data_IF_157317904381
#
_entry.id   IF_157317904381
#
_cell.length_a   1.000
_cell.length_b   1.000
_cell.length_c   1.000
_cell.angle_alpha   90.00
_cell.angle_beta   90.00
_cell.angle_gamma   90.00
#
_symmetry.space_group_name_H-M   'P 1'
#
loop_
_entity.id
_entity.type
_entity.pdbx_description
1 polymer ?
#
# COMPACT_ATOMS: atom_id res chain seq x y z
N UNK A 1 -37.73 55.72 -14.43
CA UNK A 1 -37.52 56.30 -13.17
C UNK A 1 -37.40 55.49 -12.48
N UNK A 2 -36.13 55.11 -11.89
CA UNK A 2 -35.85 56.48 -10.57
C UNK A 2 -36.11 55.50 -9.42
N UNK A 3 -35.81 54.80 -8.60
CA UNK A 3 -34.48 55.21 -7.53
C UNK A 3 -34.84 54.44 -6.49
N UNK A 4 -33.02 54.23 -5.64
CA UNK A 4 -32.93 54.32 -4.60
C UNK A 4 -32.34 53.55 -3.78
N UNK A 5 -31.38 53.46 -3.73
CA UNK A 5 -30.43 52.42 -2.72
C UNK A 5 -30.71 52.83 -1.23
N UNK A 6 -30.78 52.52 -0.09
CA UNK A 6 -30.39 52.54 0.78
C UNK A 6 -29.38 51.40 1.96
N UNK A 7 -28.61 51.99 2.27
CA UNK A 7 -27.55 51.48 2.96
C UNK A 7 -27.60 51.57 4.48
N UNK A 8 -27.06 50.24 5.07
CA UNK A 8 -27.26 49.90 6.22
C UNK A 8 -26.48 49.44 6.60
N UNK A 9 -25.05 50.55 7.50
CA UNK A 9 -23.66 50.17 8.09
C UNK A 9 -24.74 49.60 9.69
N UNK A 10 -24.15 47.98 9.49
CA UNK A 10 -24.06 47.40 10.58
C UNK A 10 -22.49 47.63 11.27
N UNK A 11 -22.49 48.22 12.39
CA UNK A 11 -20.88 48.15 13.04
C UNK A 11 -20.69 46.89 14.09
N UNK A 12 -19.48 45.96 13.75
CA UNK A 12 -18.93 44.74 14.61
C UNK A 12 -19.54 44.75 16.00
N UNK A 13 -19.41 43.66 16.31
CA UNK A 13 -19.04 42.76 17.24
C UNK A 13 -18.18 41.43 17.36
N UNK A 14 -17.25 41.68 17.49
CA UNK A 14 -15.99 40.95 17.03
C UNK A 14 -16.48 39.26 17.70
N UNK A 15 -16.76 38.77 17.64
CA UNK A 15 -16.62 37.33 18.34
C UNK A 15 -15.05 36.65 16.95
N UNK A 16 -14.59 36.18 17.91
CA UNK A 16 -12.91 35.63 17.80
C UNK A 16 -13.60 34.51 16.76
N UNK A 17 -12.66 33.93 15.76
CA UNK A 17 -13.31 33.47 14.42
C UNK A 17 -12.31 32.50 14.67
N UNK A 18 -13.36 31.13 14.92
CA UNK A 18 -12.90 30.01 14.77
C UNK A 18 -12.32 29.52 13.57
N UNK A 19 -10.41 29.36 13.34
CA UNK A 19 -10.27 29.43 12.23
C UNK A 19 -10.84 28.15 11.06
N UNK A 20 -11.41 28.76 10.19
CA UNK A 20 -12.30 27.62 9.44
C UNK A 20 -11.02 27.17 8.42
N UNK A 21 -11.62 25.54 9.21
CA UNK A 21 -10.31 23.98 8.13
C UNK A 21 -10.72 24.36 7.15
N UNK A 22 -9.43 24.95 6.50
CA UNK A 22 -9.53 24.73 4.97
C UNK A 22 -10.03 23.36 4.59
N UNK A 23 -11.39 23.08 3.92
CA UNK A 23 -11.54 22.32 2.89
C UNK A 23 -10.32 21.82 2.15
N UNK A 24 -10.07 20.88 2.16
CA UNK A 24 -8.83 20.42 1.27
C UNK A 24 -9.88 19.87 -0.19
N UNK A 25 -9.26 20.40 -1.47
CA UNK A 25 -10.19 20.05 -2.72
C UNK A 25 -9.86 18.35 -2.95
N UNK A 26 -10.90 18.22 -3.59
CA UNK A 26 -10.30 16.40 -3.67
C UNK A 26 -8.99 16.30 -4.20
N UNK A 27 -8.30 15.24 -4.57
CA UNK A 27 -6.88 14.86 -5.27
C UNK A 27 -5.93 15.67 -4.55
N UNK A 28 -5.89 16.90 -3.50
CA UNK A 28 -5.30 17.45 -3.03
C UNK A 28 -3.97 16.58 -2.60
N UNK A 29 -2.91 16.48 -3.20
CA UNK A 29 -1.68 15.31 -2.96
C UNK A 29 -1.00 16.11 -1.55
N UNK A 30 -0.98 15.11 -0.13
CA UNK A 30 0.35 15.94 0.37
C UNK A 30 1.67 16.24 -0.46
N UNK A 31 1.96 17.49 -0.30
CA UNK A 31 3.54 17.51 -1.08
C UNK A 31 4.64 16.46 -0.75
N UNK A 32 5.29 16.13 -1.62
CA UNK A 32 6.08 15.27 -1.84
C UNK A 32 6.29 15.04 -0.78
N UNK A 33 6.88 13.73 0.68
CA UNK A 33 7.40 13.20 1.75
C UNK A 33 8.72 14.04 1.81
N UNK A 34 9.23 14.69 2.76
CA UNK A 34 10.56 14.75 2.96
C UNK A 34 11.35 13.64 3.10
N UNK A 35 12.35 13.95 2.67
CA UNK A 35 13.76 12.85 3.05
C UNK A 35 14.89 13.69 4.56
N UNK A 36 14.26 12.86 5.44
CA UNK A 36 15.17 13.17 6.61
C UNK A 36 16.59 12.67 6.64
N UNK A 37 17.54 13.18 6.92
CA UNK A 37 19.00 12.68 6.60
C UNK A 37 19.21 13.26 8.28
N UNK A 38 20.21 12.11 8.54
CA UNK A 38 20.84 12.23 10.11
C UNK A 38 20.74 11.35 11.00
N UNK A 39 21.42 11.09 12.28
CA UNK A 39 21.12 10.03 13.64
C UNK A 39 19.79 10.97 14.43
N UNK A 40 19.22 11.85 14.15
CA UNK A 40 18.41 12.33 15.39
C UNK A 40 17.33 12.39 14.54
N UNK A 41 16.17 12.15 15.02
CA UNK A 41 15.34 12.08 14.49
C UNK A 41 13.65 12.02 15.17
N UNK A 42 12.74 13.54 15.11
CA UNK A 42 11.70 13.50 15.83
C UNK A 42 10.30 13.50 14.89
N UNK A 43 9.69 12.78 15.24
CA UNK A 43 8.45 12.09 14.64
C UNK A 43 7.57 12.69 15.64
N UNK A 44 5.98 13.47 15.02
CA UNK A 44 4.60 13.75 15.93
C UNK A 44 4.05 12.60 15.29
N UNK A 45 3.08 12.38 15.83
CA UNK A 45 2.11 11.27 15.41
C UNK A 45 0.69 11.85 15.47
N UNK A 46 -0.27 12.22 14.80
CA UNK A 46 -1.20 13.34 14.98
C UNK A 46 -2.62 12.97 13.80
N UNK A 47 -3.36 13.50 14.22
CA UNK A 47 -4.57 13.16 13.02
C UNK A 47 -4.44 14.40 12.50
N UNK A 48 -4.68 14.35 10.71
CA UNK A 48 -4.84 15.40 9.92
C UNK A 48 -5.74 15.17 8.76
N UNK A 49 -6.56 16.05 8.47
CA UNK A 49 -7.62 16.63 7.80
C UNK A 49 -7.46 15.58 6.42
N UNK A 50 -7.59 15.16 5.59
CA UNK A 50 -7.59 14.35 4.17
C UNK A 50 -8.74 14.69 3.09
N UNK A 51 -8.70 14.39 1.81
CA UNK A 51 -9.91 14.49 0.70
C UNK A 51 -9.14 13.56 -0.22
N UNK A 52 -9.00 12.33 -0.46
CA UNK A 52 -8.44 11.81 -1.69
C UNK A 52 -9.88 11.39 -2.94
N UNK A 53 -11.50 11.41 -2.63
CA UNK A 53 -12.19 11.16 -2.97
C UNK A 53 -13.12 12.06 -3.48
N UNK A 54 -12.88 13.04 -2.75
CA UNK A 54 -14.34 14.06 -2.55
C UNK A 54 -14.86 13.83 -0.89
N UNK A 55 -14.62 13.19 -0.68
CA UNK A 55 -14.74 12.70 0.75
C UNK A 55 -13.91 12.76 1.79
N UNK A 56 -14.38 14.31 3.01
CA UNK A 56 -13.60 14.28 3.78
C UNK A 56 -13.32 13.31 4.96
N UNK A 57 -12.50 13.04 5.14
CA UNK A 57 -11.72 11.97 6.17
C UNK A 57 -10.69 12.46 7.72
N UNK A 58 -10.00 12.01 7.76
CA UNK A 58 -9.28 12.14 8.63
C UNK A 58 -8.01 10.73 8.76
N UNK A 59 -6.88 11.20 8.58
CA UNK A 59 -5.80 10.60 8.46
C UNK A 59 -4.85 10.33 9.97
N UNK A 60 -4.23 9.32 10.49
CA UNK A 60 -3.35 9.54 10.71
C UNK A 60 -1.69 9.58 10.56
N UNK A 61 -1.39 10.58 10.26
CA UNK A 61 -0.06 11.18 9.72
C UNK A 61 1.02 11.38 10.90
N UNK A 62 2.12 11.33 10.13
CA UNK A 62 3.47 11.66 10.41
C UNK A 62 4.07 13.16 10.05
N UNK A 63 4.27 13.92 11.02
CA UNK A 63 5.18 15.23 10.87
C UNK A 63 3.52 15.91 9.86
N UNK A 64 2.33 15.57 10.39
CA UNK A 64 0.99 16.05 8.95
C UNK A 64 1.36 15.35 7.72
N UNK A 65 1.73 14.60 7.32
CA UNK A 65 2.25 13.76 6.20
C UNK A 65 1.86 12.83 5.99
N UNK A 66 1.14 12.84 4.73
CA UNK A 66 0.92 10.92 4.35
C UNK A 66 1.68 10.63 2.56
N UNK A 67 2.44 9.89 3.07
CA UNK A 67 3.24 8.94 3.53
C UNK A 67 4.32 10.43 4.76
N UNK A 68 4.51 9.70 5.92
CA UNK A 68 5.23 10.36 6.56
C UNK A 68 6.90 10.16 6.02
N UNK A 69 7.87 11.14 6.35
CA UNK A 69 8.93 11.41 5.62
C UNK A 69 9.78 9.81 5.33
N UNK A 70 10.38 10.39 4.40
CA UNK A 70 11.27 8.88 4.49
C UNK A 70 12.60 9.30 5.23
N UNK A 71 13.06 8.40 5.85
CA UNK A 71 14.27 8.34 7.16
C UNK A 71 15.17 8.00 6.21
N UNK A 72 16.25 8.77 6.24
CA UNK A 72 17.83 8.01 5.57
C UNK A 72 18.33 8.25 6.23
N UNK A 73 19.53 7.24 6.86
CA UNK A 73 20.57 7.35 7.34
C UNK A 73 21.35 6.14 7.09
N UNK A 74 22.79 6.04 7.57
CA UNK A 74 23.50 5.20 7.47
C UNK A 74 24.00 3.88 7.77
N UNK A 75 24.34 3.00 7.10
CA UNK A 75 24.89 1.41 7.81
C UNK A 75 25.80 1.65 9.14
N UNK A 76 26.05 1.19 10.18
CA UNK A 76 26.73 1.52 11.34
C UNK A 76 26.41 2.46 11.93
N UNK A 77 26.07 3.54 11.60
CA UNK A 77 25.22 4.44 12.41
C UNK A 77 24.65 4.14 14.06
N UNK A 78 24.83 4.79 14.33
CA UNK A 78 23.22 4.40 15.77
C UNK A 78 22.52 5.89 15.88
N UNK A 79 21.19 5.25 15.65
CA UNK A 79 20.42 6.37 15.42
C UNK A 79 19.40 6.50 16.45
N UNK A 80 18.90 7.81 17.01
CA UNK A 80 17.77 8.21 17.73
C UNK A 80 16.39 8.58 17.40
N UNK A 81 14.99 8.02 17.19
CA UNK A 81 13.95 8.35 16.58
C UNK A 81 13.32 8.61 18.22
N UNK A 82 12.85 10.26 18.59
CA UNK A 82 12.15 10.42 19.44
C UNK A 82 10.41 10.71 18.62
N UNK A 83 8.81 9.61 19.09
CA UNK A 83 8.12 9.48 18.24
C UNK A 83 7.03 10.11 19.39
N UNK A 84 6.31 11.38 19.27
CA UNK A 84 5.36 11.91 20.12
C UNK A 84 4.38 11.66 19.41
N UNK A 85 3.31 10.71 20.36
CA UNK A 85 1.50 10.24 20.07
C UNK A 85 0.94 11.54 20.75
N UNK A 86 0.62 12.42 19.81
CA UNK A 86 -0.69 13.04 19.77
C UNK A 86 -2.26 12.69 19.24
N UNK A 87 -2.34 11.50 19.28
CA UNK A 87 -3.77 10.85 19.09
C UNK A 87 -4.26 10.74 20.74
N UNK A 88 -5.53 10.63 20.66
CA UNK A 88 -6.45 10.18 22.05
C UNK A 88 -6.17 8.56 22.43
N UNK A 89 -5.81 7.68 21.60
CA UNK A 89 -5.44 6.42 21.72
C UNK A 89 -4.09 6.02 21.76
N UNK A 90 -3.51 4.67 22.17
CA UNK A 90 -1.97 4.64 22.02
C UNK A 90 -1.45 4.06 20.67
N UNK A 91 -0.37 4.41 20.47
CA UNK A 91 0.32 3.98 19.05
C UNK A 91 2.23 3.27 19.12
N UNK A 92 2.48 3.32 18.10
CA UNK A 92 3.54 2.59 17.74
C UNK A 92 3.97 2.61 16.56
N UNK A 93 5.68 2.67 16.51
CA UNK A 93 6.42 2.43 14.59
C UNK A 93 6.98 1.07 14.93
N UNK A 94 6.44 0.17 13.97
CA UNK A 94 7.70 -1.01 13.38
C UNK A 94 8.58 -0.29 13.10
N UNK A 95 9.77 -1.13 12.65
CA UNK A 95 10.97 -0.59 11.68
C UNK A 95 10.65 -1.86 10.90
N UNK A 96 9.95 -1.91 9.63
CA UNK A 96 9.78 -3.25 8.84
C UNK A 96 11.09 -3.72 8.42
N UNK A 97 11.67 -4.84 8.59
CA UNK A 97 12.82 -5.49 7.83
C UNK A 97 13.87 -5.37 8.69
N UNK A 98 13.90 -4.24 9.47
CA UNK A 98 15.35 -3.40 10.28
C UNK A 98 15.46 -4.68 11.35
N UNK A 99 16.82 -5.16 11.27
CA UNK A 99 18.00 -5.65 12.28
C UNK A 99 17.97 -4.86 13.40
N UNK A 100 17.75 -4.98 14.52
CA UNK A 100 17.35 -4.27 15.98
C UNK A 100 17.24 -5.11 16.82
N UNK A 101 17.44 -3.86 18.55
CA UNK A 101 17.37 -5.09 19.81
C UNK A 101 15.54 -5.04 19.44
N UNK A 102 15.18 -5.84 20.24
CA UNK A 102 13.84 -6.60 20.34
C UNK A 102 13.03 -5.13 21.09
N UNK A 103 13.43 -4.78 21.94
CA UNK A 103 12.45 -3.81 22.25
C UNK A 103 12.43 -2.34 21.73
N UNK A 104 13.27 -2.31 21.36
CA UNK A 104 13.08 -1.79 19.55
C UNK A 104 12.11 -1.77 18.46
N UNK A 105 11.62 -3.17 18.84
CA UNK A 105 10.86 -3.06 17.22
C UNK A 105 9.90 -2.75 17.26
N UNK A 106 8.69 -2.11 18.36
CA UNK A 106 7.82 -1.31 17.78
C UNK A 106 6.56 -2.06 17.86
N UNK A 107 6.26 -3.39 18.21
CA UNK A 107 5.70 -4.01 18.10
C UNK A 107 4.39 -4.32 19.51
N UNK A 108 3.40 -3.19 20.26
CA UNK A 108 2.76 -3.53 21.61
C UNK A 108 2.45 -4.48 21.83
N UNK A 109 2.91 -5.05 23.32
CA UNK A 109 2.08 -5.74 24.19
C UNK A 109 3.36 -6.85 23.65
N UNK A 110 4.29 -7.15 22.82
CA UNK A 110 5.37 -8.16 22.61
C UNK A 110 7.03 -7.66 22.98
N UNK A 111 6.89 -6.09 22.05
CA UNK A 111 8.44 -5.75 22.01
C UNK A 111 8.23 -4.61 23.03
N UNK A 112 7.09 -3.92 23.67
CA UNK A 112 7.26 -2.60 24.39
C UNK A 112 5.78 -2.35 24.49
N UNK A 113 5.26 -1.94 25.75
CA UNK A 113 3.66 -1.21 25.97
C UNK A 113 3.00 -0.18 25.03
N UNK A 114 3.81 0.14 24.05
CA UNK A 114 3.05 1.10 22.86
C UNK A 114 3.49 2.62 23.20
N UNK A 115 2.98 3.33 22.74
CA UNK A 115 3.09 5.12 23.00
C UNK A 115 1.81 5.89 23.63
N UNK A 116 1.83 5.89 24.43
CA UNK A 116 0.45 6.25 25.32
C UNK A 116 -0.15 7.96 25.04
N UNK A 117 -0.99 8.18 24.64
CA UNK A 117 -1.58 9.55 24.67
C UNK A 117 -0.44 10.51 25.00
N UNK A 118 -0.14 11.41 24.45
CA UNK A 118 0.52 12.89 25.34
C UNK A 118 2.38 12.14 25.33
N UNK A 119 2.67 11.03 25.15
CA UNK A 119 3.51 10.30 25.56
C UNK A 119 4.80 10.73 24.32
N UNK A 120 6.06 10.41 25.19
CA UNK A 120 7.23 10.55 23.45
C UNK A 120 7.99 9.04 23.82
N UNK A 121 8.23 8.01 22.77
CA UNK A 121 9.47 7.19 22.99
C UNK A 121 10.53 7.50 22.49
N UNK A 122 11.67 7.20 22.71
CA UNK A 122 12.69 7.19 21.82
C UNK A 122 13.17 6.05 21.21
N UNK A 123 13.21 5.97 20.38
CA UNK A 123 13.96 4.55 19.76
C UNK A 123 15.38 4.50 19.34
N UNK A 124 16.12 3.52 19.89
CA UNK A 124 17.43 4.23 19.73
C UNK A 124 18.22 2.42 19.71
N UNK A 125 19.01 2.84 18.49
CA UNK A 125 19.40 0.75 17.69
C UNK A 125 20.41 1.60 17.12
N UNK A 126 21.65 0.72 16.74
CA UNK A 126 22.55 0.19 15.59
C UNK A 126 22.32 0.02 14.33
N UNK A 127 22.31 0.71 13.64
CA UNK A 127 21.83 0.18 12.36
C UNK A 127 22.93 -0.81 11.62
N UNK A 128 22.54 -1.97 11.31
CA UNK A 128 23.50 -3.04 10.81
C UNK A 128 23.43 -3.66 9.14
N UNK A 129 22.42 -2.67 8.95
CA UNK A 129 22.25 -3.37 7.24
C UNK A 129 22.27 -2.45 6.46
N UNK A 130 22.21 -2.15 5.49
CA UNK A 130 22.17 -1.07 4.12
C UNK A 130 20.51 -1.50 3.44
N UNK A 131 20.28 -0.78 2.60
CA UNK A 131 19.11 -1.07 1.83
C UNK A 131 17.45 -0.15 1.80
N UNK A 132 16.48 -0.52 1.28
CA UNK A 132 15.26 0.34 1.05
C UNK A 132 14.21 -0.74 2.15
N UNK A 133 13.67 0.22 2.84
CA UNK A 133 12.65 -0.72 4.49
C UNK A 133 11.70 0.00 4.37
N UNK A 134 10.88 0.29 4.91
CA UNK A 134 9.53 0.87 4.89
C UNK A 134 9.41 0.94 7.03
N UNK A 135 8.65 1.84 7.20
CA UNK A 135 8.34 1.73 8.80
C UNK A 135 6.67 2.46 8.65
N UNK A 136 5.87 1.85 9.75
CA UNK A 136 4.58 1.51 9.89
C UNK A 136 4.07 1.81 11.33
N UNK A 137 2.52 1.56 11.89
CA UNK A 137 2.01 1.39 13.12
C UNK A 137 1.88 0.20 12.83
N UNK A 138 2.07 -0.58 14.01
CA UNK A 138 1.88 -1.95 14.98
C UNK A 138 0.41 -1.97 15.83
N UNK A 139 -0.13 -0.60 15.84
CA UNK A 139 -1.18 -0.12 17.04
C UNK A 139 -2.67 -0.23 15.92
N UNK A 140 -3.80 -1.26 16.09
CA UNK A 140 -5.14 -1.04 15.53
C UNK A 140 -5.07 -1.46 13.93
N UNK A 141 -5.81 -0.24 13.58
CA UNK A 141 -5.61 -0.03 12.13
C UNK A 141 -4.71 1.51 11.62
N UNK A 142 -3.67 2.20 12.53
CA UNK A 142 -3.51 3.16 12.31
C UNK A 142 -2.64 3.01 10.99
N UNK A 143 -1.76 2.22 10.21
CA UNK A 143 -1.46 1.78 9.19
C UNK A 143 -2.55 1.86 7.56
N UNK A 144 -3.39 1.65 8.08
CA UNK A 144 -4.48 2.02 7.29
C UNK A 144 -4.91 3.00 6.99
N UNK A 145 -5.42 4.20 8.03
CA UNK A 145 -4.99 4.89 8.04
C UNK A 145 -3.84 6.07 7.75
N UNK A 146 -2.84 6.16 7.38
CA UNK A 146 -1.91 6.58 7.14
C UNK A 146 -0.63 6.91 7.40
N UNK A 147 -0.71 5.84 9.06
CA UNK A 147 0.65 5.65 10.11
C UNK A 147 1.80 4.56 9.39
N UNK A 148 2.50 5.41 7.82
CA UNK A 148 3.57 4.78 7.05
C UNK A 148 4.72 5.73 6.71
N UNK A 149 5.72 5.19 6.29
CA UNK A 149 6.94 6.15 5.68
C UNK A 149 8.23 5.03 5.30
N UNK A 150 9.15 5.72 4.17
CA UNK A 150 9.89 5.55 3.81
C UNK A 150 11.03 5.17 4.72
N UNK A 151 11.95 4.25 4.39
CA UNK A 151 13.47 4.14 4.95
C UNK A 151 14.68 3.61 3.87
N UNK A 152 15.80 4.57 4.09
CA UNK A 152 16.68 4.20 2.71
C UNK A 152 17.94 4.34 4.05
N UNK A 153 18.47 3.03 4.04
CA UNK A 153 19.80 3.09 4.63
C UNK A 153 20.96 3.04 3.81
N UNK A 154 21.90 4.19 3.67
CA UNK A 154 23.05 4.26 3.06
C UNK A 154 24.37 2.69 3.50
N UNK A 155 24.78 2.37 2.69
CA UNK A 155 25.82 1.02 2.85
C UNK A 155 26.88 1.88 3.62
N UNK A 156 27.78 1.33 4.22
CA UNK A 156 28.84 2.12 4.96
C UNK A 156 30.00 1.99 4.61
N UNK A 157 30.24 1.33 3.08
CA UNK A 157 30.90 1.49 1.45
C UNK A 157 30.38 2.15 0.85
N UNK A 158 30.99 1.98 -0.64
CA UNK A 158 30.43 2.26 -1.73
C UNK A 158 29.11 2.01 -1.81
N UNK A 159 27.92 2.64 -2.20
CA UNK A 159 26.77 2.04 -2.98
C UNK A 159 27.03 1.39 -4.15
N UNK A 160 26.71 -0.25 -4.75
CA UNK A 160 26.97 -0.90 -5.39
C UNK A 160 26.10 0.27 -6.98
N UNK A 161 24.52 0.38 -6.67
CA UNK A 161 23.72 0.76 -7.78
C UNK A 161 23.93 2.34 -7.57
N UNK A 162 24.71 2.58 -8.67
CA UNK A 162 24.70 4.06 -9.08
C UNK A 162 23.65 4.92 -9.71
N UNK A 163 22.85 5.71 -9.70
CA UNK A 163 22.07 6.85 -10.39
C UNK A 163 22.06 8.06 -9.94
N UNK A 164 21.58 8.63 -11.22
CA UNK A 164 21.62 10.02 -11.09
C UNK A 164 20.49 10.72 -10.20
N UNK A 165 19.66 9.89 -10.22
CA UNK A 165 18.44 10.59 -9.27
C UNK A 165 18.00 8.95 -8.19
N UNK A 166 17.41 9.46 -7.13
CA UNK A 166 17.10 8.44 -5.99
C UNK A 166 15.77 8.76 -5.76
N UNK A 167 14.73 8.07 -5.75
CA UNK A 167 13.01 8.15 -5.42
C UNK A 167 12.79 7.37 -4.21
N UNK A 168 12.13 7.41 -3.43
CA UNK A 168 11.02 5.90 -2.76
C UNK A 168 10.16 6.45 -3.41
N UNK A 169 9.61 5.23 -3.95
CA UNK A 169 8.04 5.30 -5.08
C UNK A 169 7.64 4.71 -3.13
N UNK A 170 6.35 5.17 -2.34
CA UNK A 170 5.65 4.48 -1.33
C UNK A 170 4.11 4.29 -2.15
N UNK A 171 4.18 3.28 -2.79
CA UNK A 171 2.09 2.63 -2.68
C UNK A 171 1.32 2.39 -1.78
N UNK A 172 0.26 2.63 -1.12
CA UNK A 172 -0.44 2.70 -0.50
C UNK A 172 -2.15 2.79 -0.99
N UNK A 173 -2.46 1.74 0.16
CA UNK A 173 -4.50 2.26 -0.13
C UNK A 173 -4.56 3.02 0.53
N UNK A 174 -6.21 3.69 0.26
CA UNK A 174 -6.97 4.50 1.33
C UNK A 174 -8.78 4.22 1.43
N UNK A 175 -8.93 3.91 2.26
CA UNK A 175 -10.12 3.83 2.51
C UNK A 175 -11.36 4.90 3.64
N UNK A 176 -12.13 5.35 2.84
CA UNK A 176 -13.12 6.57 3.23
C UNK A 176 -14.05 5.55 4.29
N UNK A 177 -14.50 3.87 4.61
CA UNK A 177 -14.77 3.49 5.04
C UNK A 177 -13.76 3.36 6.36
N UNK A 178 -14.68 3.33 7.92
CA UNK A 178 -13.63 2.90 8.81
C UNK A 178 -13.28 1.40 8.63
N UNK A 179 -11.57 1.28 8.70
CA UNK A 179 -11.82 -0.30 8.38
C UNK A 179 -11.61 -1.56 9.56
N UNK A 180 -11.69 -1.01 10.85
CA UNK A 180 -12.95 -1.69 11.69
C UNK A 180 -13.92 -2.52 11.46
N UNK A 181 -15.08 -1.85 10.20
CA UNK A 181 -16.11 -2.30 10.01
C UNK A 181 -16.23 -2.56 8.55
N UNK A 182 -15.11 -2.60 7.82
CA UNK A 182 -14.56 -3.40 6.85
C UNK A 182 -14.34 -4.70 7.14
N UNK A 183 -13.48 -4.59 8.56
CA UNK A 183 -12.73 -5.88 8.88
C UNK A 183 -14.41 -6.90 9.28
N UNK A 184 -15.08 -6.00 9.70
CA UNK A 184 -16.50 -7.05 10.64
C UNK A 184 -17.31 -7.16 9.49
N UNK A 185 -17.38 -6.74 8.29
CA UNK A 185 -18.01 -7.26 7.10
C UNK A 185 -17.31 -8.64 6.85
N UNK A 186 -15.70 -8.22 6.62
CA UNK A 186 -15.05 -9.55 6.05
C UNK A 186 -15.30 -10.62 6.60
N UNK A 187 -15.37 -10.61 8.07
CA UNK A 187 -15.43 -11.39 9.01
C UNK A 187 -16.77 -12.18 8.90
N UNK A 188 -17.68 -11.68 8.22
CA UNK A 188 -19.18 -12.01 8.27
C UNK A 188 -19.22 -12.72 6.40
N UNK A 189 -18.66 -12.21 5.83
CA UNK A 189 -18.61 -12.57 4.24
C UNK A 189 -17.37 -12.32 3.59
N UNK A 190 -16.78 -13.28 3.15
CA UNK A 190 -15.07 -12.87 3.00
C UNK A 190 -15.30 -12.19 1.59
N UNK A 191 -16.25 -12.07 0.98
CA UNK A 191 -16.22 -11.56 -0.88
C UNK A 191 -17.19 -10.79 -0.49
N UNK A 192 -17.66 -10.03 0.66
CA UNK A 192 -18.50 -8.82 0.84
C UNK A 192 -17.89 -7.81 -0.36
N UNK A 193 -16.79 -7.60 -0.56
CA UNK A 193 -16.42 -5.99 -1.39
C UNK A 193 -16.18 -6.87 -3.17
N UNK A 194 -16.23 -8.15 -3.45
CA UNK A 194 -16.04 -8.54 -4.33
C UNK A 194 -17.46 -8.01 -5.74
N UNK A 195 -17.26 -7.10 -6.02
CA UNK A 195 -18.40 -6.66 -7.20
C UNK A 195 -18.65 -7.59 -8.30
N UNK A 196 -17.45 -8.10 -8.85
CA UNK A 196 -17.30 -9.20 -9.91
C UNK A 196 -17.37 -10.37 -9.96
N UNK A 197 -18.20 -10.71 -9.00
CA UNK A 197 -18.51 -12.33 -8.89
C UNK A 197 -19.19 -12.67 -9.99
N UNK A 198 -19.24 -14.45 -10.34
CA UNK A 198 -19.52 -14.63 -11.51
C UNK A 198 -20.99 -14.41 -12.02
N UNK A 199 -21.27 -14.13 -12.80
CA UNK A 199 -23.12 -13.79 -13.09
C UNK A 199 -23.25 -15.32 -13.95
N UNK A 200 -25.19 -15.32 -13.85
CA UNK A 200 -25.82 -16.41 -14.86
C UNK A 200 -25.46 -16.03 -16.02
N UNK A 201 -25.08 -14.94 -17.18
CA UNK A 201 -24.50 -14.87 -17.99
C UNK A 201 -22.87 -16.13 -18.21
N UNK A 202 -22.35 -15.30 -16.92
CA UNK A 202 -21.05 -16.02 -17.55
C UNK A 202 -21.21 -17.91 -17.55
N UNK A 203 -22.21 -18.22 -16.47
CA UNK A 203 -22.82 -19.58 -16.29
C UNK A 203 -22.91 -20.39 -17.94
N UNK A 204 -23.61 -19.47 -18.84
CA UNK A 204 -24.01 -20.03 -20.02
C UNK A 204 -22.89 -20.39 -21.17
N UNK A 205 -22.43 -18.60 -20.61
CA UNK A 205 -21.01 -18.61 -21.34
C UNK A 205 -20.06 -19.97 -21.06
N UNK A 206 -20.05 -20.72 -19.43
CA UNK A 206 -19.19 -21.60 -19.83
C UNK A 206 -19.88 -22.85 -20.23
N UNK A 207 -21.30 -23.37 -20.29
CA UNK A 207 -22.13 -24.32 -20.86
C UNK A 207 -22.19 -24.09 -22.50
N UNK A 208 -21.84 -23.40 -22.80
CA UNK A 208 -21.51 -23.12 -24.30
C UNK A 208 -20.17 -24.03 -24.36
N UNK A 209 -19.14 -23.55 -23.71
CA UNK A 209 -17.71 -23.54 -23.94
C UNK A 209 -17.34 -25.57 -23.83
N UNK A 210 -17.88 -25.35 -22.95
CA UNK A 210 -17.34 -27.07 -21.84
C UNK A 210 -18.91 -28.29 -21.62
N UNK A 211 -19.80 -27.48 -21.90
CA UNK A 211 -20.98 -28.27 -21.58
C UNK A 211 -21.58 -27.85 -19.90
N UNK A 212 -22.91 -28.80 -20.05
CA UNK A 212 -23.68 -28.37 -19.01
C UNK A 212 -23.12 -28.61 -17.36
N UNK A 213 -22.70 -30.73 -17.58
CA UNK A 213 -22.32 -30.92 -16.48
C UNK A 213 -21.07 -30.55 -16.35
N UNK A 214 -20.01 -29.97 -17.08
CA UNK A 214 -18.42 -29.69 -16.70
C UNK A 214 -19.23 -27.85 -15.89
N UNK A 215 -19.92 -27.23 -16.38
CA UNK A 215 -20.09 -26.07 -15.88
C UNK A 215 -20.83 -26.25 -14.51
N UNK A 216 -21.77 -26.70 -14.49
CA UNK A 216 -22.09 -27.05 -12.96
C UNK A 216 -21.33 -28.02 -12.56
N UNK A 217 -20.63 -28.45 -12.54
CA UNK A 217 -19.33 -29.23 -11.51
C UNK A 217 -18.30 -28.55 -11.32
N UNK A 218 -18.17 -27.57 -11.84
CA UNK A 218 -17.05 -26.47 -11.53
C UNK A 218 -17.49 -25.04 -10.87
N UNK A 219 -19.21 -24.80 -11.00
CA UNK A 219 -19.76 -24.19 -9.84
C UNK A 219 -19.75 -24.69 -8.23
N UNK A 220 -20.26 -26.25 -8.22
CA UNK A 220 -20.62 -27.06 -7.05
C UNK A 220 -18.80 -27.13 -6.59
N UNK A 221 -17.57 -27.04 -7.34
CA UNK A 221 -16.53 -27.35 -6.45
C UNK A 221 -16.36 -25.89 -5.97
N UNK A 222 -16.42 -24.98 -6.24
CA UNK A 222 -15.79 -23.84 -5.82
C UNK A 222 -17.14 -23.15 -4.52
N UNK A 223 -18.50 -23.43 -5.40
CA UNK A 223 -19.47 -23.71 -4.04
C UNK A 223 -19.01 -24.44 -2.32
N UNK A 224 -18.34 -25.78 -2.92
CA UNK A 224 -18.00 -26.44 -1.43
C UNK A 224 -16.75 -26.34 -1.02
N UNK A 225 -15.84 -25.23 -1.71
CA UNK A 225 -14.75 -24.54 -1.59
C UNK A 225 -14.97 -23.57 -0.55
N UNK A 226 -16.49 -23.33 -0.31
CA UNK A 226 -16.40 -21.81 -0.22
C UNK A 226 -15.82 -20.41 -0.55
N UNK A 227 -14.97 -20.27 -1.77
CA UNK A 227 -14.31 -19.78 -2.47
C UNK A 227 -15.04 -19.38 -3.58
N UNK A 228 -14.42 -17.71 -4.32
CA UNK A 228 -15.42 -17.61 -5.26
C UNK A 228 -14.04 -17.41 -6.50
N UNK A 229 -13.59 -17.66 -7.52
CA UNK A 229 -12.61 -17.65 -8.75
C UNK A 229 -12.20 -15.98 -9.25
N UNK A 230 -12.99 -15.02 -8.22
CA UNK A 230 -12.70 -13.66 -8.91
C UNK A 230 -12.46 -12.73 -7.61
N UNK A 231 -12.24 -13.44 -6.35
CA UNK A 231 -11.94 -13.10 -5.45
C UNK A 231 -10.24 -13.43 -5.34
N UNK A 232 -9.48 -12.41 -5.88
CA UNK A 232 -8.11 -12.52 -6.34
C UNK A 232 -7.94 -11.63 -4.69
N UNK A 233 -8.72 -10.48 -4.03
CA UNK A 233 -7.93 -9.75 -2.96
C UNK A 233 -9.61 -9.51 -2.26
N UNK A 234 -9.36 -9.90 -0.80
CA UNK A 234 -10.70 -9.28 -0.16
C UNK A 234 -11.03 -7.85 -0.06
N UNK A 235 -10.20 -6.70 -0.93
CA UNK A 235 -10.90 -5.26 -1.03
C UNK A 235 -10.51 -5.18 -2.04
N UNK A 236 -11.19 -4.30 -3.04
CA UNK A 236 -11.03 -3.91 -4.07
C UNK A 236 -11.11 -1.93 -4.43
N UNK A 237 -11.37 -1.77 -5.66
CA UNK A 237 -11.37 -0.23 -6.14
C UNK A 237 -13.15 -0.23 -5.61
N UNK A 238 -13.60 -0.73 -5.07
CA UNK A 238 -15.11 -0.44 -4.63
C UNK A 238 -15.08 -0.35 -3.12
N UNK A 239 -13.96 0.37 -2.52
CA UNK A 239 -13.47 0.63 -1.18
C UNK A 239 -12.38 1.28 -1.32
N UNK A 240 -11.48 0.97 -1.98
CA UNK A 240 -10.14 1.47 -1.54
C UNK A 240 -9.66 2.36 -3.13
N UNK A 241 -9.03 3.46 -2.53
CA UNK A 241 -8.09 4.09 -3.26
C UNK A 241 -6.74 4.23 -3.36
N UNK A 242 -5.90 4.25 -4.79
CA UNK A 242 -4.36 4.36 -4.57
C UNK A 242 -3.80 4.84 -4.92
N UNK A 243 -2.55 5.10 -4.04
CA UNK A 243 -1.90 6.07 -4.00
C UNK A 243 -0.36 5.86 -4.55
N UNK A 244 0.45 7.06 -4.73
CA UNK A 244 1.51 6.81 -5.05
C UNK A 244 2.69 8.22 -4.78
N UNK A 245 2.94 7.74 -3.72
CA UNK A 245 3.23 8.86 -2.40
C UNK A 245 2.35 9.57 -2.03
N UNK A 246 1.14 9.13 -1.26
CA UNK A 246 0.31 9.81 -0.99
C UNK A 246 -0.45 10.67 -2.08
N UNK A 247 -0.62 10.38 -3.43
CA UNK A 247 -0.63 11.25 -4.31
C UNK A 247 -2.38 10.00 -5.26
N UNK A 248 -2.87 10.89 -5.11
CA UNK A 248 -4.28 10.00 -6.16
C UNK A 248 -3.98 9.70 -7.51
N UNK A 249 -4.36 8.89 -8.41
CA UNK A 249 -4.02 9.33 -9.94
C UNK A 249 -4.57 10.09 -10.88
N UNK A 250 -5.16 10.72 -10.41
CA UNK A 250 -5.71 11.79 -11.03
C UNK A 250 -4.83 13.29 -10.78
N UNK A 251 -3.87 13.01 -9.04
CA UNK A 251 -2.84 14.16 -8.71
C UNK A 251 -1.57 13.21 -9.69
N UNK A 252 -1.81 12.44 -9.68
CA UNK A 252 -0.35 12.26 -10.81
C UNK A 252 1.37 12.88 -10.22
N UNK A 253 1.65 12.24 -8.78
CA UNK A 253 3.46 11.89 -8.63
C UNK A 253 4.50 12.08 -9.71
N UNK A 254 5.02 13.51 -9.39
CA UNK A 254 5.67 13.31 -10.40
C UNK A 254 7.35 13.62 -10.29
N UNK A 255 8.08 12.25 -10.81
CA UNK A 255 9.80 12.03 -10.42
C UNK A 255 10.46 12.67 -11.54
N UNK A 256 11.33 13.57 -10.92
CA UNK A 256 11.99 14.66 -12.01
C UNK A 256 13.36 13.84 -12.01
N UNK A 257 13.59 13.97 -13.91
CA UNK A 257 15.12 13.67 -14.34
C UNK A 257 15.46 14.67 -15.38
N UNK A 258 17.05 14.36 -15.99
CA UNK A 258 17.38 15.47 -16.85
C UNK A 258 17.90 13.81 -17.70
N UNK A 259 17.31 14.40 -18.98
CA UNK A 259 17.79 13.30 -20.30
C UNK A 259 19.08 12.94 -20.31
N UNK A 260 19.31 11.33 -19.90
CA UNK A 260 20.50 10.73 -20.39
C UNK A 260 20.85 10.30 -19.02
N UNK A 261 20.10 10.72 -17.97
CA UNK A 261 20.13 10.31 -16.28
C UNK A 261 19.73 9.16 -16.04
N UNK A 262 20.12 8.34 -14.74
CA UNK A 262 19.57 6.81 -14.71
C UNK A 262 18.93 7.43 -13.52
N UNK A 263 17.83 7.12 -12.72
CA UNK A 263 16.88 6.77 -11.92
C UNK A 263 16.46 5.49 -11.15
N UNK A 264 17.32 5.90 -10.01
CA UNK A 264 16.45 4.09 -9.13
C UNK A 264 15.49 4.71 -8.37
N UNK A 265 14.38 3.92 -8.60
CA UNK A 265 13.26 3.93 -7.75
C UNK A 265 12.83 2.84 -7.02
N UNK A 266 13.19 3.24 -5.58
CA UNK A 266 12.85 2.22 -4.31
C UNK A 266 10.94 2.12 -4.06
N UNK A 267 10.48 1.10 -4.66
CA UNK A 267 9.45 0.97 -4.25
C UNK A 267 9.23 0.18 -3.19
N UNK A 268 8.43 0.54 -2.65
CA UNK A 268 8.04 0.48 -1.33
C UNK A 268 6.28 0.29 -1.29
N UNK A 269 5.98 -1.35 -0.78
CA UNK A 269 4.46 -1.73 -0.83
C UNK A 269 3.89 -1.64 0.64
N UNK A 270 3.90 0.00 0.81
CA UNK A 270 2.90 0.32 2.17
C UNK A 270 1.45 0.13 2.19
N UNK A 271 0.58 -0.85 1.34
CA UNK A 271 -0.81 -1.11 1.09
C UNK A 271 -1.20 -1.75 2.45
N UNK A 272 -2.34 -2.06 3.03
CA UNK A 272 -2.85 -2.62 3.83
C UNK A 272 -3.20 -4.12 3.74
N UNK A 273 -3.56 -4.22 2.18
CA UNK A 273 -3.99 -5.47 1.68
C UNK A 273 -3.39 -5.56 -0.16
N UNK A 274 -3.23 -4.74 -0.60
CA UNK A 274 -2.92 -4.59 -1.99
C UNK A 274 -2.09 -4.97 -2.86
N UNK A 275 -1.58 -6.23 -3.50
CA UNK A 275 -0.77 -6.42 -4.43
C UNK A 275 -0.56 -5.34 -5.31
N UNK A 276 0.21 -5.09 -5.97
CA UNK A 276 0.76 -4.41 -7.52
C UNK A 276 1.41 -4.87 -8.08
N UNK A 277 1.25 -4.87 -10.06
CA UNK A 277 1.60 -5.36 -10.66
C UNK A 277 2.30 -4.19 -11.33
N UNK A 278 3.83 -3.66 -11.09
CA UNK A 278 4.37 -2.79 -11.42
C UNK A 278 4.86 -2.44 -12.84
N UNK A 279 4.34 -1.36 -13.78
CA UNK A 279 4.95 -1.09 -14.93
C UNK A 279 5.29 0.08 -15.33
N UNK A 280 6.57 0.46 -16.53
CA UNK A 280 7.04 1.90 -16.74
C UNK A 280 7.16 0.98 -17.91
N UNK A 281 5.70 1.59 -18.65
CA UNK A 281 5.73 1.54 -20.72
C UNK A 281 7.04 1.71 -21.42
N UNK A 282 7.32 1.16 -22.25
CA UNK A 282 8.25 1.50 -23.33
C UNK A 282 9.88 2.00 -22.39
N UNK A 283 9.93 0.91 -20.98
CA UNK A 283 11.23 1.32 -20.14
C UNK A 283 11.47 -0.10 -18.97
N UNK A 284 12.54 -0.97 -19.72
CA UNK A 284 13.10 -1.61 -19.21
C UNK A 284 13.55 -1.62 -17.57
N UNK A 285 13.09 -1.79 -16.68
CA UNK A 285 13.38 -2.17 -15.36
C UNK A 285 14.13 -2.73 -14.69
N UNK A 286 15.83 -2.25 -14.67
CA UNK A 286 16.30 -3.57 -14.04
C UNK A 286 16.69 -3.48 -12.29
N UNK A 287 15.95 -4.68 -12.26
CA UNK A 287 15.62 -4.87 -10.58
C UNK A 287 17.21 -5.10 -9.80
N UNK A 288 17.37 -4.58 -9.10
CA UNK A 288 18.86 -4.10 -8.32
C UNK A 288 18.44 -4.78 -6.60
N UNK A 289 17.44 -4.50 -6.11
CA UNK A 289 17.36 -5.00 -5.00
C UNK A 289 16.11 -5.25 -4.54
N UNK A 290 15.92 -6.66 -4.05
CA UNK A 290 14.34 -6.95 -3.39
C UNK A 290 14.53 -6.91 -1.51
N UNK A 291 13.58 -6.39 -0.67
CA UNK A 291 13.96 -6.60 0.90
C UNK A 291 14.92 -6.66 1.13
N UNK A 292 15.46 -5.05 0.22
CA UNK A 292 16.75 -4.65 1.21
C UNK A 292 17.67 -5.08 0.77
N UNK A 293 17.54 -6.15 0.21
CA UNK A 293 18.99 -7.16 -0.16
C UNK A 293 19.56 -6.92 -1.48
N UNK A 294 20.77 -6.77 -1.85
CA UNK A 294 21.15 -6.85 -3.10
C UNK A 294 21.06 -7.94 -4.13
N UNK A 295 20.65 -8.11 -5.19
CA UNK A 295 20.27 -9.57 -5.78
C UNK A 295 21.35 -8.94 -7.41
N UNK A 296 22.04 -10.05 -8.24
CA UNK A 296 22.05 -10.44 -9.36
C UNK A 296 21.00 -8.78 -10.36
N UNK A 297 21.98 -7.89 -11.10
CA UNK A 297 20.66 -7.38 -11.18
C UNK A 297 19.60 -7.98 -13.06
N UNK A 298 18.56 -7.84 -13.23
CA UNK A 298 17.43 -8.45 -13.35
C UNK A 298 16.84 -7.92 -14.59
N UNK A 299 16.30 -7.82 -15.74
CA UNK A 299 15.54 -6.89 -16.44
C UNK A 299 14.56 -7.31 -16.76
N UNK A 300 13.46 -6.40 -16.27
CA UNK A 300 12.05 -6.67 -16.48
C UNK A 300 10.96 -5.91 -17.37
N UNK A 301 10.20 -6.32 -17.86
CA UNK A 301 9.15 -5.21 -17.92
C UNK A 301 8.12 -4.89 -16.89
N UNK A 302 7.92 -5.99 -16.07
CA UNK A 302 6.82 -5.61 -15.29
C UNK A 302 7.14 -6.40 -13.66
N UNK A 303 6.84 -5.93 -12.28
CA UNK A 303 7.12 -7.15 -11.10
C UNK A 303 6.10 -6.81 -10.79
N UNK A 304 5.78 -7.81 -9.82
CA UNK A 304 4.87 -8.36 -8.91
C UNK A 304 5.30 -7.98 -7.74
N UNK A 305 4.71 -7.42 -6.12
CA UNK A 305 5.12 -7.18 -5.02
C UNK A 305 3.88 -6.84 -4.04
N UNK A 306 4.32 -7.77 -3.34
CA UNK A 306 2.96 -7.92 -2.08
C UNK A 306 3.06 -7.18 -1.04
N UNK A 307 2.16 -6.62 -0.08
CA UNK A 307 2.13 -5.80 1.16
C UNK A 307 3.81 -5.61 1.99
N UNK A 308 4.34 -4.94 2.23
CA UNK A 308 5.66 -5.02 3.31
C UNK A 308 6.61 -4.98 2.87
N UNK A 309 6.49 -6.12 1.18
CA UNK A 309 7.68 -6.01 0.19
C UNK A 309 8.41 -4.71 -0.08
N UNK A 310 9.76 -4.80 -0.55
CA UNK A 310 10.40 -3.27 -1.38
C UNK A 310 11.31 -4.05 -2.16
N UNK A 311 10.80 -3.23 -3.66
CA UNK A 311 11.47 -3.21 -4.61
C UNK A 311 12.64 -2.39 -5.27
N UNK A 312 14.07 -2.06 -5.59
CA UNK A 312 14.62 -1.08 -6.55
C UNK A 312 15.22 -1.36 -7.57
N UNK A 313 14.66 -0.21 -8.39
CA UNK A 313 14.71 -0.83 -9.58
C UNK A 313 15.42 0.81 -10.17
N UNK A 314 16.41 0.45 -11.27
CA UNK A 314 16.96 1.25 -12.05
C UNK A 314 16.54 1.41 -13.39
N UNK A 315 16.02 2.36 -13.49
CA UNK A 315 15.54 2.71 -15.34
C UNK A 315 16.75 3.83 -15.87
N UNK A 316 16.68 3.56 -17.47
CA UNK A 316 17.39 4.65 -18.01
C UNK A 316 16.11 5.81 -18.74
N UNK A 317 14.76 6.90 -18.17
CA UNK A 317 14.31 7.07 -19.53
C UNK A 317 15.20 7.53 -20.49
N UNK A 318 14.16 7.33 -21.90
CA UNK A 318 14.17 7.99 -23.15
C UNK A 318 13.99 8.95 -23.61
N UNK A 319 12.40 9.60 -23.23
CA UNK A 319 11.50 10.29 -23.36
C UNK A 319 11.48 11.35 -22.42
N UNK A 320 10.68 12.44 -22.92
CA UNK A 320 10.62 13.55 -21.79
C UNK A 320 9.79 13.28 -20.67
N UNK A 321 8.35 11.91 -20.85
CA UNK A 321 7.88 11.66 -19.27
C UNK A 321 7.55 9.82 -20.11
N UNK A 322 7.52 9.40 -18.48
CA UNK A 322 7.01 7.86 -18.70
C UNK A 322 5.96 7.54 -17.67
N UNK A 323 5.44 6.70 -17.80
CA UNK A 323 4.14 6.42 -16.92
C UNK A 323 4.34 5.66 -15.90
N UNK A 324 4.43 5.86 -14.31
CA UNK A 324 4.92 4.47 -13.48
C UNK A 324 3.56 4.42 -13.62
N UNK A 325 3.14 2.97 -13.87
CA UNK A 325 2.06 2.66 -13.46
C UNK A 325 1.90 1.04 -12.80
N UNK A 326 1.25 0.97 -11.52
CA UNK A 326 1.05 0.19 -10.49
C UNK A 326 -0.57 -0.22 -10.53
N UNK A 327 -0.80 -0.95 -11.74
CA UNK A 327 -1.90 -1.61 -11.19
C UNK A 327 -2.70 -2.59 -10.07
N UNK A 328 -3.40 -2.86 -9.65
CA UNK A 328 -4.06 -4.22 -8.44
C UNK A 328 -3.90 -5.45 -9.71
N UNK A 329 -3.89 -6.19 -8.45
CA UNK A 329 -3.54 -7.77 -8.89
C UNK A 329 -4.86 -7.99 -9.20
N UNK A 330 -6.18 -7.56 -8.84
CA UNK A 330 -7.33 -7.87 -8.97
C UNK A 330 -8.14 -7.50 -10.45
N UNK A 331 -7.10 -6.64 -10.64
CA UNK A 331 -7.68 -5.64 -11.76
C UNK A 331 -8.60 -4.77 -11.66
N UNK A 332 -9.05 -4.21 -10.45
CA UNK A 332 -9.69 -3.22 -10.58
C UNK A 332 -9.39 -1.56 -10.15
N UNK A 333 -8.50 -1.50 -10.32
CA UNK A 333 -7.23 0.21 -10.35
C UNK A 333 -6.41 -0.14 -10.56
N UNK A 334 -5.52 1.51 -9.89
CA UNK A 334 -3.91 1.30 -10.01
C UNK A 334 -3.77 2.57 -9.05
N UNK A 335 -2.84 2.70 -9.00
CA UNK A 335 -1.64 3.51 -8.41
C UNK A 335 -1.07 4.62 -9.64
N UNK A 336 -0.71 5.52 -9.46
CA UNK A 336 0.07 6.32 -10.88
C UNK A 336 0.63 7.59 -10.17
N UNK A 337 1.69 7.72 -11.22
CA UNK A 337 3.20 8.46 -11.59
C UNK A 337 3.34 8.93 -12.75
N UNK A 338 4.78 9.73 -12.65
CA UNK A 338 4.90 10.32 -13.93
C UNK A 338 6.68 10.14 -13.67
N UNK A 339 7.43 10.16 -14.55
CA UNK A 339 8.93 10.34 -14.47
C UNK A 339 9.01 11.13 -15.81
N UNK A 340 9.13 12.44 -15.41
CA UNK A 340 9.83 13.78 -16.06
C UNK A 340 10.66 14.62 -16.35
N UNK A 341 10.93 15.14 -17.72
CA UNK A 341 12.28 16.12 -17.57
C UNK A 341 11.39 17.60 -16.99
N UNK A 342 10.50 17.95 -16.42
CA UNK A 342 9.62 18.87 -15.78
C UNK A 342 8.17 18.48 -15.17
N UNK A 343 7.76 18.89 -14.39
CA UNK A 343 6.53 19.07 -13.60
C UNK A 343 5.77 19.31 -15.00
N UNK A 344 4.58 18.64 -14.44
CA UNK A 344 3.29 19.22 -15.50
C UNK A 344 3.16 18.19 -16.59
N UNK A 345 4.42 17.65 -17.19
CA UNK A 345 4.09 16.37 -17.95
C UNK A 345 3.22 14.94 -17.75
N UNK A 346 2.75 14.40 -18.56
CA UNK A 346 2.16 13.57 -18.67
C UNK A 346 2.24 12.53 -19.85
N UNK A 347 2.41 10.96 -19.38
CA UNK A 347 2.77 10.51 -20.47
C UNK A 347 1.35 9.46 -20.73
N UNK A 348 0.96 8.76 -22.09
CA UNK A 348 -0.16 8.11 -21.98
C UNK A 348 -0.20 7.19 -20.78
N UNK A 349 -1.63 6.96 -20.11
CA UNK A 349 -1.81 6.29 -18.97
C UNK A 349 -2.00 4.57 -19.79
N UNK A 350 -1.77 3.48 -19.23
CA UNK A 350 -2.64 2.39 -20.00
C UNK A 350 -3.68 2.10 -19.22
N UNK A 351 -4.37 0.97 -20.31
CA UNK A 351 -5.63 0.61 -19.77
C UNK A 351 -5.34 -0.53 -18.31
N UNK A 352 -6.01 -0.40 -17.84
CA UNK A 352 -5.75 -2.20 -16.29
C UNK A 352 -5.81 -3.21 -17.22
N UNK A 353 -5.30 -4.23 -17.14
CA UNK A 353 -5.27 -5.73 -17.55
C UNK A 353 -6.55 -6.22 -17.71
N UNK A 354 -6.53 -7.39 -18.25
CA UNK A 354 -7.89 -8.12 -18.25
C UNK A 354 -8.08 -9.28 -16.91
N UNK A 355 -8.80 -9.03 -15.92
CA UNK A 355 -8.91 -9.62 -14.58
C UNK A 355 -8.81 -11.19 -15.22
N UNK A 356 -7.88 -11.87 -14.41
CA UNK A 356 -8.49 -13.46 -14.67
C UNK A 356 -8.89 -13.82 -13.75
N UNK A 357 -9.89 -15.23 -14.23
CA UNK A 357 -10.65 -15.61 -12.96
C UNK A 357 -9.23 -17.03 -12.21
N UNK A 358 -9.25 -17.26 -11.17
CA UNK A 358 -8.31 -18.40 -10.42
C UNK A 358 -9.17 -19.45 -10.79
N UNK A 359 -8.42 -20.82 -11.25
CA UNK A 359 -8.30 -21.89 -11.72
C UNK A 359 -7.97 -22.76 -10.66
N UNK A 360 -8.67 -24.05 -10.89
CA UNK A 360 -8.08 -25.37 -9.85
C UNK A 360 -6.64 -25.61 -10.15
N UNK A 361 -5.93 -25.47 -11.25
CA UNK A 361 -4.43 -25.52 -10.97
C UNK A 361 -4.07 -24.29 -10.43
N UNK A 362 -4.23 -22.81 -9.94
CA UNK A 362 -3.92 -22.26 -9.06
C UNK A 362 -4.12 -22.39 -7.96
N UNK A 363 -5.38 -22.94 -7.86
CA UNK A 363 -5.21 -23.18 -5.96
C UNK A 363 -4.61 -24.73 -5.75
N UNK A 364 -4.40 -25.56 -6.72
CA UNK A 364 -3.96 -27.12 -6.43
C UNK A 364 -2.00 -27.17 -6.69
N UNK A 365 -1.76 -26.07 -7.23
CA UNK A 365 -0.48 -26.28 -8.11
C UNK A 365 -0.68 -27.23 -9.15
N UNK A 366 0.48 -27.13 -9.60
CA UNK A 366 0.90 -28.12 -10.62
C UNK A 366 1.04 -29.81 -10.35
N UNK A 367 -0.08 -30.21 -10.26
CA UNK A 367 -0.09 -31.77 -9.57
C UNK A 367 0.41 -32.77 -10.56
N UNK A 368 1.06 -31.98 -11.81
CA UNK A 368 1.73 -33.00 -13.02
C UNK A 368 2.46 -34.01 -12.55
N UNK A 369 3.08 -34.02 -11.46
CA UNK A 369 3.65 -35.47 -10.71
C UNK A 369 2.54 -36.46 -9.67
N UNK A 370 1.41 -36.39 -9.75
CA UNK A 370 0.74 -37.35 -9.11
C UNK A 370 0.06 -37.87 -9.95
N UNK A 371 0.38 -38.64 -11.10
CA UNK A 371 -0.14 -39.67 -11.51
C UNK A 371 0.17 -40.79 -10.81
N UNK A 372 -0.69 -41.56 -9.45
CA UNK A 372 -0.52 -42.27 -8.53
C UNK A 372 -2.22 -42.00 -7.61
N UNK A 373 -3.00 -41.55 -7.75
CA UNK A 373 -4.16 -41.06 -6.73
C UNK A 373 -5.53 -41.87 -7.35
N UNK A 374 -5.44 -42.77 -7.99
CA UNK A 374 -6.81 -43.54 -8.61
C UNK A 374 -7.22 -43.77 -7.00
N UNK A 375 -7.75 -44.06 -6.03
CA UNK A 375 -8.33 -44.51 -5.29
C UNK A 375 -8.73 -43.85 -3.80
N UNK A 376 -9.19 -42.34 -3.64
CA UNK A 376 -9.66 -42.05 -2.93
C UNK A 376 -11.42 -41.88 -3.08
N UNK A 377 -12.19 -42.45 -3.40
CA UNK A 377 -13.50 -43.41 -2.68
C UNK A 377 -13.73 -44.05 -1.39
N UNK A 378 -13.72 -43.33 -0.46
CA UNK A 378 -13.60 -43.48 0.94
C UNK A 378 -13.46 -42.97 1.99
N UNK A 379 -13.68 -41.82 1.94
CA UNK A 379 -13.79 -40.70 3.30
C UNK A 379 -15.37 -40.54 3.73
N UNK A 380 -16.17 -41.48 4.49
CA UNK A 380 -17.57 -41.67 5.10
C UNK A 380 -17.08 -42.40 6.34
N UNK A 381 -16.83 -41.65 6.98
CA UNK A 381 -16.32 -42.38 8.24
C UNK A 381 -15.59 -41.37 9.58
N UNK A 382 -15.68 -40.30 10.30
CA UNK A 382 -15.48 -39.48 11.21
C UNK A 382 -16.64 -38.91 11.99
N UNK A 383 -17.18 -39.83 12.52
CA UNK A 383 -18.18 -39.21 13.40
C UNK A 383 -17.70 -40.34 14.42
N UNK A 384 -16.74 -39.64 15.95
CA UNK A 384 -16.27 -40.46 17.04
C UNK A 384 -15.09 -39.81 17.18
N UNK A 385 -14.95 -38.66 17.88
CA UNK A 385 -14.29 -38.51 18.93
C UNK A 385 -15.08 -37.61 20.46
N UNK A 386 -15.85 -38.34 21.18
CA UNK A 386 -16.09 -37.74 22.42
C UNK A 386 -14.87 -38.67 23.05
N UNK A 387 -14.73 -37.46 24.26
CA UNK A 387 -14.23 -38.24 25.24
C UNK A 387 -12.81 -38.61 25.91
N UNK A 388 -12.22 -37.13 26.36
CA UNK A 388 -10.98 -37.27 27.05
C UNK A 388 -11.04 -35.94 27.83
N UNK A 389 -12.12 -36.20 29.09
CA UNK A 389 -11.94 -35.51 30.29
C UNK A 389 -11.11 -36.06 31.11
N UNK A 390 -9.61 -35.81 31.78
CA UNK A 390 -9.55 -35.86 32.58
C UNK A 390 -7.52 -36.13 32.83
N UNK A 391 -6.67 -35.43 33.18
CA UNK A 391 -5.67 -35.09 33.98
C UNK A 391 -5.18 -33.96 33.52
#
# INVERSE_FOLDING_TARGET
MQGLAAGGVIAGLGLGGIPARASQAPGTAFGSAPVLRGTEFDLVIAETPVNFTGKPGMATTINGMLPGPTLRWREGDTVTIRVTNRLPEPTSIHWHGIILPFQMDGVPGISFSGIAPGETFAYRFKVQQSGSYWYHSHSGFQEMTGLYGGIVIDPAGEDRVRADRDYTVLLSDWTDEDPMRVLTKLKIQGDYYNYTQPTVVDFFRDVSREGWTSAMDKRRMWNQMRMNPTDLADLSSATLTYLMNGVTPAGNWTGLFSRGQTVRLRFVNGAGNTFYDVRIPGVKMKVVQVDGQDIEPVSVDEFRFGPGETCDVVVTPTDDAHTIFAQTMDRTGYALGTLAVRQGLQATVPSVDKAEWLTMADMMGDMGGMSGMSGMSGMSGMSGMSGMSGM
#
